data_IF_615246820144
#
_entry.id   IF_615246820144
#
_cell.length_a   1.000
_cell.length_b   1.000
_cell.length_c   1.000
_cell.angle_alpha   90.00
_cell.angle_beta   90.00
_cell.angle_gamma   90.00
#
_symmetry.space_group_name_H-M   'P 1'
#
loop_
_entity.id
_entity.type
_entity.pdbx_description
1 polymer ?
#
# COMPACT_ATOMS: atom_id res chain seq x y z
N UNK A 1 23.55 -7.73 -2.36
CA UNK A 1 23.45 -9.44 -2.43
C UNK A 1 22.37 -9.39 -2.76
N UNK A 2 22.14 -10.44 -4.02
CA UNK A 2 20.80 -11.38 -4.03
C UNK A 2 20.05 -11.93 -2.75
N UNK A 3 19.16 -11.59 -2.63
CA UNK A 3 18.14 -12.40 -1.90
C UNK A 3 17.42 -13.42 -2.56
N UNK A 4 17.51 -14.69 -2.11
CA UNK A 4 16.46 -15.63 -2.89
C UNK A 4 14.91 -15.82 -1.84
N UNK A 5 14.00 -15.52 -2.62
CA UNK A 5 12.46 -15.44 -2.14
C UNK A 5 11.98 -16.99 -2.59
N UNK A 6 11.48 -17.68 -1.94
CA UNK A 6 10.23 -18.85 -1.84
C UNK A 6 9.29 -18.56 -2.50
N UNK A 7 9.32 -18.07 -3.97
CA UNK A 7 8.09 -17.70 -4.74
C UNK A 7 7.19 -18.53 -4.69
N UNK A 8 6.87 -19.49 -4.49
CA UNK A 8 6.08 -21.08 -4.27
C UNK A 8 5.07 -20.35 -3.23
N UNK A 9 5.56 -20.13 -2.17
CA UNK A 9 4.51 -19.42 -1.26
C UNK A 9 3.75 -18.67 -1.14
N UNK A 10 3.75 -18.02 -2.68
CA UNK A 10 2.40 -16.92 -2.98
C UNK A 10 1.48 -18.40 -3.60
N UNK A 11 0.30 -18.51 -2.41
CA UNK A 11 -0.48 -19.92 -2.98
C UNK A 11 -1.77 -18.86 -3.26
N UNK A 12 -2.88 -20.07 -3.70
CA UNK A 12 -4.21 -18.87 -3.73
C UNK A 12 -4.69 -18.65 -2.95
N UNK A 13 -4.81 -19.05 -1.68
CA UNK A 13 -5.19 -18.56 -0.19
C UNK A 13 -4.99 -16.72 -0.25
N UNK A 14 -3.56 -16.57 -0.46
CA UNK A 14 -3.09 -15.28 -0.57
C UNK A 14 -3.79 -14.18 -1.53
N UNK A 15 -3.88 -14.90 -2.72
CA UNK A 15 -4.56 -14.88 -4.42
C UNK A 15 -5.72 -13.82 -4.01
N UNK A 16 -7.21 -14.78 -3.29
CA UNK A 16 -7.85 -14.60 -2.83
C UNK A 16 -8.38 -13.83 -1.48
N UNK A 17 -7.14 -13.47 -0.38
CA UNK A 17 -7.14 -12.31 0.08
C UNK A 17 -7.29 -11.29 -0.59
N UNK A 18 -6.08 -11.00 -1.67
CA UNK A 18 -5.68 -9.77 -1.91
C UNK A 18 -6.95 -9.37 -2.69
N UNK A 19 -7.33 -10.69 -3.59
CA UNK A 19 -8.34 -10.47 -4.47
C UNK A 19 -9.82 -9.71 -3.42
N UNK A 20 -10.18 -9.92 -2.04
CA UNK A 20 -10.83 -9.20 -1.34
C UNK A 20 -10.63 -7.98 -0.89
N UNK A 21 -8.84 -7.54 -0.63
CA UNK A 21 -9.03 -6.10 -0.60
C UNK A 21 -8.97 -5.11 -1.80
N UNK A 22 -8.60 -5.62 -3.14
CA UNK A 22 -8.84 -5.01 -4.00
C UNK A 22 -10.12 -4.59 -4.41
N UNK A 23 -11.23 -5.74 -3.72
CA UNK A 23 -12.30 -5.49 -4.60
C UNK A 23 -13.11 -4.31 -3.16
N UNK A 24 -12.82 -4.39 -1.83
CA UNK A 24 -13.32 -3.52 -0.60
C UNK A 24 -12.90 -2.09 -1.35
N UNK A 25 -11.73 -1.99 -1.69
CA UNK A 25 -11.18 -0.54 -2.22
C UNK A 25 -11.61 -0.41 -3.18
N UNK A 26 -11.84 -0.90 -4.44
CA UNK A 26 -12.94 -0.90 -5.36
C UNK A 26 -14.16 -0.03 -5.20
N UNK A 27 -14.95 -0.97 -4.06
CA UNK A 27 -16.26 0.11 -3.62
C UNK A 27 -16.28 1.47 -3.11
N UNK A 28 -14.98 1.56 -2.70
CA UNK A 28 -14.69 3.03 -2.50
C UNK A 28 -14.55 4.48 -3.19
N UNK A 29 -13.93 3.77 -4.54
CA UNK A 29 -13.71 4.67 -5.81
C UNK A 29 -14.55 5.23 -6.88
N UNK A 30 -14.70 6.29 -6.73
CA UNK A 30 -15.63 6.91 -7.71
C UNK A 30 -15.64 6.40 -9.24
N UNK A 31 -16.58 5.69 -9.60
CA UNK A 31 -16.50 4.93 -10.78
C UNK A 31 -17.17 5.56 -11.87
N UNK A 32 -16.57 6.08 -14.03
CA UNK A 32 -17.43 6.40 -14.48
C UNK A 32 -18.78 5.92 -14.22
N UNK A 33 -20.48 6.66 -14.94
CA UNK A 33 -21.28 6.88 -15.87
C UNK A 33 -21.12 5.41 -16.27
N UNK A 34 -20.10 4.97 -16.98
CA UNK A 34 -20.26 3.93 -18.10
C UNK A 34 -19.82 2.48 -17.57
N UNK A 35 -19.59 2.82 -16.67
CA UNK A 35 -19.25 1.56 -15.26
C UNK A 35 -20.40 1.04 -14.81
N UNK A 36 -20.96 -0.31 -14.72
CA UNK A 36 -21.98 -0.42 -14.14
C UNK A 36 -20.77 -1.81 -12.72
N UNK A 37 -21.56 -3.01 -12.51
CA UNK A 37 -20.47 -3.60 -11.66
C UNK A 37 -19.24 -3.90 -12.13
N UNK A 38 -18.36 -3.97 -10.95
CA UNK A 38 -17.27 -3.99 -11.59
C UNK A 38 -16.41 -5.00 -10.40
N UNK A 39 -15.51 -5.75 -10.51
CA UNK A 39 -15.34 -6.78 -9.57
C UNK A 39 -13.63 -7.62 -10.16
N UNK A 40 -13.04 -7.82 -9.17
CA UNK A 40 -11.34 -8.70 -9.49
C UNK A 40 -11.99 -9.77 -9.28
N UNK A 41 -11.84 -10.83 -10.38
CA UNK A 41 -12.13 -12.01 -10.08
C UNK A 41 -11.20 -13.13 -9.96
N UNK A 42 -9.84 -13.35 -10.11
CA UNK A 42 -9.17 -13.60 -10.51
C UNK A 42 -7.29 -13.19 -10.06
N UNK A 43 -6.37 -13.92 -9.37
CA UNK A 43 -5.47 -13.38 -9.38
C UNK A 43 -4.52 -14.60 -9.67
N UNK A 44 -3.57 -14.43 -10.97
CA UNK A 44 -2.45 -15.37 -11.31
C UNK A 44 -1.06 -14.75 -10.92
N UNK A 45 -0.46 -15.27 -9.71
CA UNK A 45 0.88 -14.71 -9.23
C UNK A 45 2.29 -14.70 -10.64
N UNK A 46 1.58 -15.90 -11.24
CA UNK A 46 2.65 -16.25 -12.61
C UNK A 46 3.48 -16.99 -11.99
N UNK A 47 4.63 -17.40 -12.66
CA UNK A 47 5.99 -18.01 -12.65
C UNK A 47 7.38 -17.70 -12.41
N UNK A 48 7.44 -16.39 -12.87
CA UNK A 48 8.40 -15.74 -13.16
C UNK A 48 8.53 -14.52 -11.65
N UNK A 49 9.74 -15.14 -10.53
CA UNK A 49 10.14 -14.62 -9.04
C UNK A 49 10.75 -13.10 -9.21
N UNK A 50 10.56 -11.85 -8.46
CA UNK A 50 11.69 -10.53 -8.63
C UNK A 50 12.28 -10.91 -8.43
N UNK A 51 13.99 -10.29 -9.27
CA UNK A 51 15.29 -9.73 -8.46
C UNK A 51 15.31 -8.83 -7.19
N UNK A 52 15.89 -9.38 -6.20
CA UNK A 52 16.54 -9.24 -5.54
C UNK A 52 17.59 -8.85 -4.49
N UNK A 53 17.84 -7.47 -4.46
CA UNK A 53 18.90 -7.54 -4.03
C UNK A 53 18.96 -6.54 -2.85
N UNK A 54 19.95 -6.91 -1.50
CA UNK A 54 20.03 -6.52 -0.14
C UNK A 54 20.80 -5.00 -0.34
N UNK A 55 20.59 -4.17 -0.61
CA UNK A 55 21.07 -2.68 -0.36
C UNK A 55 21.88 -2.47 0.72
N UNK A 56 21.27 -2.50 1.88
CA UNK A 56 21.37 -1.77 3.33
C UNK A 56 20.72 -2.17 3.95
N UNK A 57 21.53 -2.89 5.68
CA UNK A 57 20.84 -2.87 6.51
C UNK A 57 21.23 -1.72 7.75
N UNK A 58 20.56 -1.18 8.32
CA UNK A 58 20.47 -0.32 9.56
C UNK A 58 19.58 -0.13 10.45
N UNK A 59 19.33 0.86 11.40
CA UNK A 59 18.68 1.32 12.93
C UNK A 59 17.25 1.55 11.99
N UNK A 60 16.50 1.00 12.92
CA UNK A 60 14.89 0.98 12.81
C UNK A 60 14.74 2.50 12.39
N UNK A 61 14.08 3.42 11.61
CA UNK A 61 13.73 4.89 11.16
C UNK A 61 12.73 5.47 12.21
N UNK A 62 12.97 6.36 12.57
CA UNK A 62 12.10 6.53 13.57
C UNK A 62 10.36 7.16 13.12
N UNK A 63 10.22 7.21 11.85
CA UNK A 63 8.93 7.17 11.01
C UNK A 63 7.77 5.83 11.11
N UNK A 64 8.50 5.07 11.50
CA UNK A 64 8.31 3.40 11.96
C UNK A 64 7.89 3.66 13.10
N UNK A 65 8.15 4.15 14.22
CA UNK A 65 7.81 4.39 15.90
C UNK A 65 6.96 5.35 16.42
N UNK A 66 6.86 6.02 15.16
CA UNK A 66 5.66 7.38 15.16
C UNK A 66 4.11 6.93 15.56
N UNK A 67 4.00 6.16 14.07
CA UNK A 67 2.72 5.39 14.07
C UNK A 67 1.82 5.06 15.41
N UNK A 68 2.09 4.82 16.37
CA UNK A 68 1.26 4.32 17.34
C UNK A 68 1.41 5.56 18.65
N UNK A 69 2.19 6.52 18.05
CA UNK A 69 1.96 7.78 19.44
C UNK A 69 1.18 8.88 19.11
N UNK A 70 0.32 8.86 18.12
CA UNK A 70 -0.56 9.65 17.51
C UNK A 70 -2.22 9.74 18.62
N UNK A 71 -2.42 7.89 19.11
CA UNK A 71 -3.54 7.58 19.56
C UNK A 71 -4.03 7.96 21.01
N UNK A 72 -3.08 8.61 21.49
CA UNK A 72 -2.88 8.68 22.83
C UNK A 72 -3.46 9.92 23.56
N UNK A 73 -2.98 10.69 22.92
CA UNK A 73 -3.46 12.87 23.06
C UNK A 73 -4.58 12.96 22.67
N UNK A 74 -6.06 12.16 23.39
CA UNK A 74 -7.11 12.48 23.11
C UNK A 74 -7.45 13.02 24.58
N UNK A 75 -6.80 13.92 25.54
CA UNK A 75 -7.55 14.43 26.98
C UNK A 75 -8.01 15.99 26.76
N UNK A 76 -9.23 15.58 27.27
CA UNK A 76 -10.19 16.51 27.53
C UNK A 76 -9.98 17.44 27.91
N UNK A 77 -10.26 18.81 27.15
CA UNK A 77 -10.35 20.47 27.40
C UNK A 77 -11.50 20.66 27.77
N UNK A 78 -12.12 20.60 28.80
CA UNK A 78 -13.48 21.27 29.61
C UNK A 78 -13.16 22.56 30.65
N UNK A 79 -12.87 23.74 30.05
CA UNK A 79 -12.90 24.98 30.35
C UNK A 79 -13.11 24.84 32.48
N UNK A 80 -12.27 25.83 32.83
CA UNK A 80 -13.04 26.84 34.09
C UNK A 80 -12.08 28.31 34.21
N UNK A 81 -12.70 29.20 34.63
CA UNK A 81 -12.17 30.90 34.36
C UNK A 81 -11.25 30.88 35.68
N UNK A 82 -10.40 31.77 36.17
CA UNK A 82 -10.64 33.30 36.54
C UNK A 82 -9.72 33.16 37.93
N UNK A 83 -8.46 34.21 38.29
CA UNK A 83 -8.71 35.44 38.86
C UNK A 83 -7.46 34.96 40.38
N UNK A 84 -6.48 35.66 40.11
CA UNK A 84 -5.63 36.62 40.58
C UNK A 84 -4.91 36.49 41.59
N UNK A 85 -3.27 36.14 42.48
CA UNK A 85 -2.50 37.22 42.98
C UNK A 85 -1.31 36.61 43.49
N UNK A 86 -0.23 37.06 42.90
CA UNK A 86 1.23 37.33 43.84
C UNK A 86 2.14 36.36 44.63
N UNK A 87 3.26 36.87 44.68
CA UNK A 87 4.37 36.46 44.82
C UNK A 87 5.19 35.81 45.78
N UNK A 88 6.72 35.13 45.34
CA UNK A 88 7.69 34.60 45.95
C UNK A 88 8.38 33.60 46.59
N UNK A 89 9.32 32.80 45.99
CA UNK A 89 10.46 32.68 46.51
C UNK A 89 10.88 31.05 47.70
N UNK A 90 11.73 30.56 47.51
CA UNK A 90 12.62 29.71 48.29
C UNK A 90 12.40 28.50 48.97
N UNK A 91 13.35 27.51 48.55
CA UNK A 91 13.91 26.53 49.07
C UNK A 91 13.73 24.63 49.11
N UNK A 92 14.14 23.86 48.71
CA UNK A 92 14.62 22.76 49.54
C UNK A 92 14.34 21.51 50.09
N UNK A 93 14.31 20.68 49.23
CA UNK A 93 14.55 19.19 49.71
C UNK A 93 13.37 18.20 50.10
N UNK A 94 14.00 17.15 49.44
CA UNK A 94 13.44 15.48 50.42
C UNK A 94 12.42 15.02 49.89
N UNK A 95 12.18 14.35 48.88
CA UNK A 95 11.76 12.23 48.92
C UNK A 95 10.59 12.20 48.92
N UNK A 96 9.77 11.50 48.49
CA UNK A 96 10.39 9.94 48.09
C UNK A 96 9.30 9.70 47.35
N UNK A 97 9.40 8.67 46.64
CA UNK A 97 8.56 7.22 45.98
C UNK A 97 7.36 7.55 45.20
N UNK A 98 7.16 7.61 43.90
CA UNK A 98 6.43 6.86 43.42
C UNK A 98 6.99 5.99 42.08
N UNK A 99 6.45 4.65 42.23
CA UNK A 99 6.65 3.04 41.69
C UNK A 99 6.27 3.48 40.31
N UNK A 100 7.68 3.36 39.33
CA UNK A 100 7.51 2.87 37.95
C UNK A 100 6.80 1.62 37.78
N UNK A 101 5.75 1.90 37.13
CA UNK A 101 4.71 0.56 37.02
C UNK A 101 5.97 -0.14 36.04
N UNK A 102 6.18 -0.62 36.20
CA UNK A 102 7.00 -1.87 35.77
C UNK A 102 5.60 -2.46 34.53
N UNK A 103 5.99 -1.99 33.04
CA UNK A 103 5.15 -2.75 32.00
C UNK A 103 6.15 -4.24 32.64
N UNK A 104 5.02 -5.06 31.80
CA UNK A 104 5.60 -6.82 31.75
C UNK A 104 7.24 -6.33 30.75
N UNK A 105 7.58 -6.66 31.18
CA UNK A 105 9.11 -6.95 30.06
C UNK A 105 8.69 -7.91 29.47
N UNK A 106 8.12 -8.08 28.41
CA UNK A 106 7.44 -8.91 27.18
C UNK A 106 9.70 -9.51 27.29
N UNK A 107 8.96 -11.18 26.45
CA UNK A 107 10.40 -11.88 26.53
C UNK A 107 11.67 -11.40 25.13
N UNK A 108 12.45 -11.10 25.32
CA UNK A 108 13.20 -10.86 24.94
C UNK A 108 13.73 -11.28 23.75
N UNK A 109 12.94 -10.24 22.39
CA UNK A 109 13.27 -10.93 20.89
C UNK A 109 14.42 -11.12 20.96
N UNK A 110 15.43 -12.25 20.16
CA UNK A 110 17.18 -12.29 19.53
C UNK A 110 17.21 -11.23 18.26
N UNK A 111 15.98 -10.91 18.12
CA UNK A 111 16.32 -10.20 16.35
C UNK A 111 16.33 -8.59 17.03
N UNK A 112 17.27 -8.26 17.04
CA UNK A 112 17.37 -6.73 17.03
C UNK A 112 16.03 -5.53 16.30
N UNK A 113 15.79 -4.63 16.56
CA UNK A 113 15.14 -3.69 15.66
C UNK A 113 16.27 -3.25 14.90
N UNK A 114 15.54 -3.15 13.29
CA UNK A 114 16.53 -3.21 12.29
C UNK A 114 15.71 -2.73 11.02
N UNK A 115 16.26 -2.02 9.86
CA UNK A 115 15.58 -1.74 8.54
C UNK A 115 16.71 -2.02 7.80
N UNK A 116 15.83 -3.41 7.02
CA UNK A 116 16.43 -3.87 5.81
C UNK A 116 15.70 -2.79 4.47
N UNK A 117 16.74 -2.02 3.51
CA UNK A 117 16.80 -1.65 2.20
C UNK A 117 16.69 -2.81 1.00
N UNK A 118 16.09 -3.49 0.53
CA UNK A 118 15.74 -4.06 -0.58
C UNK A 118 16.06 -3.23 -2.25
N UNK A 119 16.40 -3.69 -3.24
CA UNK A 119 16.37 -3.08 -4.91
C UNK A 119 15.34 -4.28 -5.48
N UNK A 120 14.46 -4.33 -5.86
CA UNK A 120 13.53 -4.96 -6.69
C UNK A 120 13.48 -4.73 -8.05
N UNK A 121 13.21 -5.72 -8.25
CA UNK A 121 13.07 -5.61 -10.14
C UNK A 121 12.22 -6.71 -10.67
N UNK A 122 11.15 -6.35 -10.99
CA UNK A 122 10.58 -7.68 -11.78
C UNK A 122 9.68 -7.54 -12.86
N UNK A 123 9.90 -7.98 -13.45
CA UNK A 123 9.25 -8.20 -14.73
C UNK A 123 8.22 -9.95 -15.16
N UNK A 124 6.99 -8.99 -14.70
CA UNK A 124 6.13 -9.95 -14.11
C UNK A 124 5.23 -10.77 -15.22
N UNK A 125 4.68 -12.11 -14.92
CA UNK A 125 4.13 -12.99 -15.49
C UNK A 125 2.65 -12.87 -15.20
N UNK A 126 2.32 -12.25 -13.58
CA UNK A 126 1.30 -11.95 -13.20
C UNK A 126 -0.22 -11.78 -13.98
N UNK A 127 -1.23 -11.94 -13.46
CA UNK A 127 -2.47 -11.50 -14.49
C UNK A 127 -3.24 -11.31 -13.16
N UNK A 128 -4.62 -9.97 -13.71
CA UNK A 128 -4.79 -9.70 -12.46
C UNK A 128 -6.20 -9.72 -13.55
N UNK A 129 -7.61 -10.29 -13.50
CA UNK A 129 -8.42 -10.63 -14.24
C UNK A 129 -9.85 -9.52 -13.44
N UNK A 130 -10.08 -8.66 -14.23
CA UNK A 130 -11.57 -7.84 -13.77
C UNK A 130 -12.65 -8.30 -14.62
N UNK A 131 -14.33 -8.47 -14.25
CA UNK A 131 -15.53 -8.59 -15.13
C UNK A 131 -16.22 -7.01 -14.60
N UNK A 132 -16.71 -6.73 -15.53
CA UNK A 132 -17.28 -5.37 -15.72
C UNK A 132 -18.56 -5.34 -16.19
N UNK A 133 -20.02 -4.83 -15.82
CA UNK A 133 -20.68 -4.43 -17.22
C UNK A 133 -20.34 -3.05 -17.47
N UNK A 134 -20.17 -2.72 -18.95
CA UNK A 134 -20.40 -1.33 -19.73
C UNK A 134 -21.60 -1.25 -19.87
N UNK A 135 -22.07 -0.15 -19.41
CA UNK A 135 -23.40 0.13 -20.03
C UNK A 135 -23.56 1.42 -20.95
N UNK A 136 -25.13 1.00 -21.67
CA UNK A 136 -24.66 1.91 -23.40
C UNK A 136 -25.98 2.62 -23.00
N UNK A 137 -26.20 3.84 -23.05
CA UNK A 137 -26.46 4.74 -22.42
C UNK A 137 -27.89 5.57 -23.55
N UNK A 138 -27.55 4.43 -25.04
CA UNK A 138 -28.03 5.68 -26.32
C UNK A 138 -28.98 4.44 -26.99
N UNK A 139 -30.44 4.61 -27.21
CA UNK A 139 -31.24 5.72 -27.27
C UNK A 139 -31.59 6.64 -25.56
N UNK A 140 -31.40 5.32 -24.76
CA UNK A 140 -31.94 5.95 -22.96
C UNK A 140 -30.62 5.72 -22.04
N UNK A 141 -30.49 6.08 -21.00
CA UNK A 141 -29.92 5.79 -19.76
C UNK A 141 -30.51 4.20 -19.16
N UNK A 142 -29.19 3.30 -19.49
CA UNK A 142 -29.18 2.16 -19.53
C UNK A 142 -29.72 1.11 -20.14
N UNK A 143 -29.67 1.65 -21.35
CA UNK A 143 -30.55 0.61 -22.72
C UNK A 143 -30.03 -0.47 -22.33
N UNK A 144 -28.70 -0.98 -22.54
CA UNK A 144 -28.25 -2.26 -22.79
C UNK A 144 -26.74 -2.00 -21.47
N UNK A 145 -26.64 -3.26 -20.88
CA UNK A 145 -25.56 -3.38 -20.31
C UNK A 145 -24.54 -4.64 -21.22
N UNK A 146 -23.20 -4.44 -21.43
CA UNK A 146 -22.25 -5.29 -22.06
C UNK A 146 -21.35 -6.28 -21.06
N UNK A 147 -21.18 -7.44 -21.01
CA UNK A 147 -20.06 -8.14 -20.05
C UNK A 147 -18.76 -7.94 -20.66
N UNK A 148 -17.74 -6.84 -19.90
CA UNK A 148 -16.59 -7.01 -20.28
C UNK A 148 -15.53 -7.76 -20.05
N UNK A 149 -14.53 -8.49 -20.54
CA UNK A 149 -13.62 -9.02 -18.98
C UNK A 149 -12.60 -8.10 -19.43
N UNK A 150 -11.84 -7.86 -18.22
CA UNK A 150 -10.45 -7.09 -18.54
C UNK A 150 -9.33 -8.00 -17.77
N UNK A 151 -8.31 -7.90 -18.41
CA UNK A 151 -6.68 -8.50 -18.00
C UNK A 151 -6.03 -7.57 -17.46
N UNK A 152 -5.38 -7.72 -16.43
CA UNK A 152 -4.46 -6.81 -15.83
C UNK A 152 -3.12 -7.42 -16.13
N UNK A 153 -2.12 -6.74 -17.07
CA UNK A 153 -0.63 -7.84 -17.15
C UNK A 153 0.22 -6.98 -17.73
N UNK A 154 1.77 -7.31 -18.10
CA UNK A 154 2.69 -6.60 -18.73
C UNK A 154 3.55 -5.82 -17.01
N UNK A 155 3.11 -6.23 -16.20
CA UNK A 155 3.26 -5.67 -14.78
C UNK A 155 5.38 -5.69 -15.29
N UNK A 156 5.74 -4.26 -14.83
CA UNK A 156 7.28 -4.42 -14.54
C UNK A 156 7.29 -2.80 -13.62
N UNK A 157 8.52 -3.65 -12.44
CA UNK A 157 8.23 -3.13 -11.18
C UNK A 157 9.50 -3.02 -11.26
N UNK A 158 10.52 -1.04 -10.68
CA UNK A 158 11.67 -1.49 -10.27
C UNK A 158 11.33 -0.50 -9.13
N UNK A 159 12.10 -0.52 -8.13
CA UNK A 159 11.51 0.31 -6.98
C UNK A 159 12.76 -0.55 -5.63
N UNK A 160 13.08 0.37 -4.82
CA UNK A 160 13.64 -0.14 -3.54
C UNK A 160 11.98 -0.34 -2.19
N UNK A 161 12.11 -1.26 -1.72
CA UNK A 161 11.76 -1.72 -0.48
C UNK A 161 12.38 -1.90 0.58
N UNK A 162 11.62 -0.79 1.85
CA UNK A 162 12.41 -0.86 3.22
C UNK A 162 11.37 -1.46 4.20
N UNK A 163 11.74 -2.97 4.95
CA UNK A 163 11.59 -3.69 5.72
C UNK A 163 11.82 -2.75 7.59
N UNK A 164 11.14 -2.57 7.78
CA UNK A 164 10.81 -1.88 9.02
C UNK A 164 10.67 -3.23 10.23
N UNK A 165 11.67 -3.77 11.20
CA UNK A 165 11.08 -4.54 11.95
C UNK A 165 11.62 -4.25 13.15
N UNK A 166 10.17 -4.09 13.69
CA UNK A 166 10.48 -3.17 15.11
C UNK A 166 10.17 -4.93 16.55
N UNK A 167 11.53 -5.30 16.73
CA UNK A 167 10.93 -6.73 17.72
C UNK A 167 10.51 -6.38 18.96
N UNK A 168 10.23 -5.39 19.66
CA UNK A 168 9.81 -5.34 20.76
C UNK A 168 7.98 -4.98 20.61
N UNK A 169 7.97 -4.42 19.23
CA UNK A 169 6.08 -4.86 19.35
C UNK A 169 5.80 -5.85 17.93
N UNK A 170 6.42 -6.48 18.07
CA UNK A 170 6.59 -7.86 17.40
C UNK A 170 6.04 -7.47 15.71
N UNK A 171 6.74 -6.19 15.09
CA UNK A 171 5.59 -5.78 13.91
C UNK A 171 6.58 -5.73 12.84
N UNK A 172 6.40 -6.18 11.60
CA UNK A 172 7.15 -6.08 10.54
C UNK A 172 6.33 -4.82 9.13
N UNK A 173 6.90 -3.91 8.95
CA UNK A 173 6.52 -2.61 8.09
C UNK A 173 7.21 -3.08 6.97
N UNK A 174 6.34 -2.58 6.12
CA UNK A 174 7.01 -2.94 4.54
C UNK A 174 6.03 -1.30 3.78
N UNK A 175 7.30 -1.09 2.95
CA UNK A 175 7.01 0.07 1.81
C UNK A 175 7.86 -0.03 0.76
N UNK A 176 7.04 0.39 -0.04
CA UNK A 176 8.17 0.62 -1.17
C UNK A 176 8.34 2.28 -1.76
N UNK A 177 9.74 2.50 -2.38
CA UNK A 177 10.10 3.79 -2.28
C UNK A 177 10.38 3.91 -3.63
N UNK A 178 10.12 4.79 -4.67
CA UNK A 178 10.53 5.61 -5.83
C UNK A 178 12.62 5.16 -6.01
N UNK A 179 12.68 4.77 -6.71
CA UNK A 179 14.14 4.47 -6.92
C UNK A 179 14.99 5.67 -7.51
N UNK A 180 14.91 7.21 -6.37
CA UNK A 180 15.95 8.46 -6.42
C UNK A 180 16.75 7.73 -7.00
N UNK A 181 17.58 8.50 -8.07
CA UNK A 181 19.23 8.61 -9.07
C UNK A 181 19.36 10.25 -8.77
N UNK A 182 20.08 10.54 -7.94
CA UNK A 182 20.73 11.41 -7.97
C UNK A 182 21.70 12.13 -8.54
N UNK A 183 21.60 11.03 -9.99
CA UNK A 183 22.82 11.66 -10.82
C UNK A 183 21.96 11.51 -12.34
N UNK A 184 20.57 11.31 -12.21
CA UNK A 184 19.78 11.62 -13.36
C UNK A 184 19.34 13.46 -13.62
N UNK A 185 19.76 13.94 -14.47
CA UNK A 185 19.84 15.35 -15.05
C UNK A 185 18.51 15.39 -15.85
N UNK A 186 17.81 14.59 -15.58
CA UNK A 186 16.29 14.68 -15.88
C UNK A 186 15.35 14.74 -15.45
N UNK A 187 14.94 15.33 -14.87
CA UNK A 187 13.82 16.14 -13.87
C UNK A 187 12.01 15.34 -14.31
N UNK A 188 12.75 14.60 -15.07
CA UNK A 188 11.06 13.67 -15.52
C UNK A 188 11.04 12.72 -14.41
N UNK A 189 9.24 13.07 -13.88
CA UNK A 189 8.60 12.00 -12.61
C UNK A 189 8.41 10.90 -13.46
N UNK A 190 8.46 11.07 -14.60
CA UNK A 190 8.01 9.89 -15.19
C UNK A 190 8.83 8.54 -15.27
N UNK A 191 10.09 8.85 -15.21
CA UNK A 191 10.77 7.55 -14.93
C UNK A 191 11.45 7.14 -13.41
N UNK A 192 11.26 7.53 -12.65
CA UNK A 192 10.92 7.05 -11.47
C UNK A 192 9.92 6.35 -10.48
N UNK A 193 9.12 6.45 -11.22
CA UNK A 193 7.32 5.41 -11.15
C UNK A 193 8.12 4.40 -10.56
N UNK A 194 7.90 3.65 -9.73
CA UNK A 194 7.89 1.96 -9.21
C UNK A 194 7.05 1.16 -9.98
N UNK A 195 5.74 1.47 -10.79
CA UNK A 195 5.32 0.79 -12.22
C UNK A 195 5.56 1.60 -13.23
N UNK A 196 6.61 0.65 -13.80
CA UNK A 196 7.43 1.13 -15.24
C UNK A 196 6.10 0.35 -16.45
N UNK A 197 5.64 -0.29 -15.73
CA UNK A 197 4.87 -1.04 -16.78
C UNK A 197 3.28 -1.46 -16.58
N UNK A 198 2.60 -1.27 -17.00
CA UNK A 198 0.87 -1.78 -16.42
C UNK A 198 -0.05 -1.85 -17.57
N UNK A 199 -0.31 -3.17 -18.67
CA UNK A 199 -1.28 -3.01 -19.54
C UNK A 199 -2.52 -3.86 -19.22
N UNK A 200 -3.59 -3.29 -19.74
CA UNK A 200 -5.03 -3.71 -19.56
C UNK A 200 -5.70 -4.03 -20.66
N UNK A 201 -5.78 -5.19 -20.85
CA UNK A 201 -6.31 -5.51 -21.82
C UNK A 201 -7.53 -5.88 -21.93
N UNK A 202 -8.93 -5.84 -23.09
CA UNK A 202 -9.92 -6.02 -22.92
C UNK A 202 -10.29 -7.25 -24.04
N UNK A 203 -11.59 -8.11 -23.30
CA UNK A 203 -11.96 -9.23 -24.54
C UNK A 203 -13.53 -8.98 -24.59
N UNK A 204 -13.34 -8.52 -25.67
CA UNK A 204 -15.07 -8.03 -26.20
C UNK A 204 -15.23 -9.09 -27.73
N UNK A 205 -17.03 -9.58 -27.65
CA UNK A 205 -17.23 -9.79 -28.67
C UNK A 205 -17.57 -8.84 -29.89
N UNK A 206 -18.54 -9.22 -30.85
CA UNK A 206 -18.52 -7.72 -32.17
C UNK A 206 -19.22 -6.98 -31.87
N UNK A 207 -18.85 -5.93 -31.67
CA UNK A 207 -19.53 -4.58 -31.43
C UNK A 207 -18.85 -3.64 -31.90
N UNK A 208 -19.67 -2.49 -31.90
CA UNK A 208 -20.26 -0.74 -32.71
C UNK A 208 -18.78 -0.37 -32.33
N UNK A 209 -18.25 0.53 -33.24
CA UNK A 209 -17.17 1.90 -32.64
C UNK A 209 -17.45 2.58 -31.74
N UNK A 210 -18.66 3.01 -31.48
CA UNK A 210 -18.68 3.76 -29.80
C UNK A 210 -18.41 3.00 -28.68
N UNK A 211 -19.09 1.74 -28.45
CA UNK A 211 -18.64 0.50 -27.77
C UNK A 211 -17.07 0.10 -27.35
N UNK A 212 -16.37 0.14 -28.33
CA UNK A 212 -14.67 0.71 -28.38
C UNK A 212 -14.13 1.37 -27.88
N UNK A 213 -14.62 2.37 -27.87
CA UNK A 213 -14.71 3.83 -27.49
C UNK A 213 -15.12 3.81 -26.08
N UNK A 214 -15.73 3.24 -25.57
CA UNK A 214 -16.07 3.65 -24.34
C UNK A 214 -15.44 2.47 -23.36
N UNK A 215 -14.78 1.35 -23.71
CA UNK A 215 -13.66 0.44 -23.43
C UNK A 215 -12.60 0.78 -23.28
N UNK A 216 -11.88 1.82 -24.29
CA UNK A 216 -11.18 2.51 -23.82
C UNK A 216 -10.85 3.25 -22.80
N UNK A 217 -11.75 3.84 -22.73
CA UNK A 217 -11.97 4.73 -21.02
C UNK A 217 -12.33 3.66 -19.57
N UNK A 218 -12.42 2.46 -19.85
CA UNK A 218 -12.53 1.46 -18.75
C UNK A 218 -11.40 0.96 -18.61
N UNK A 219 -10.51 0.74 -20.02
CA UNK A 219 -8.96 0.40 -19.35
C UNK A 219 -7.77 1.03 -18.90
N UNK A 220 -8.20 2.64 -19.33
CA UNK A 220 -7.07 3.40 -18.93
C UNK A 220 -7.99 4.01 -17.63
N UNK A 221 -9.28 3.54 -16.93
CA UNK A 221 -9.53 4.07 -16.04
C UNK A 221 -8.98 2.97 -15.07
N UNK A 222 -9.29 1.25 -14.94
CA UNK A 222 -8.58 0.76 -14.43
C UNK A 222 -6.87 0.85 -14.58
N UNK A 223 -6.21 0.85 -15.90
CA UNK A 223 -4.99 1.68 -15.10
C UNK A 223 -4.97 2.33 -14.49
N UNK A 224 -5.34 3.85 -14.43
CA UNK A 224 -4.81 5.13 -13.73
C UNK A 224 -5.43 4.89 -12.06
N UNK A 225 -6.73 3.91 -11.92
CA UNK A 225 -7.06 3.11 -10.65
C UNK A 225 -5.77 2.43 -10.12
N UNK A 226 -5.07 1.47 -10.27
CA UNK A 226 -4.20 0.70 -10.02
C UNK A 226 -3.09 1.44 -10.01
N UNK A 227 -2.55 2.22 -10.64
CA UNK A 227 -1.56 2.89 -10.25
C UNK A 227 -1.90 3.88 -8.68
N UNK A 228 -2.79 4.29 -9.07
CA UNK A 228 -3.33 5.19 -7.72
C UNK A 228 -3.51 4.17 -6.30
N UNK A 229 -3.80 3.21 -6.71
CA UNK A 229 -3.96 2.66 -5.17
C UNK A 229 -2.71 2.16 -5.05
N UNK A 230 -1.62 1.61 -6.09
CA UNK A 230 -0.39 1.88 -5.71
C UNK A 230 0.77 2.39 -4.68
N UNK A 231 -0.20 3.60 -5.22
CA UNK A 231 0.61 4.32 -4.47
C UNK A 231 0.58 4.82 -3.65
N UNK A 232 -1.29 5.03 -3.39
CA UNK A 232 -1.90 5.21 -1.80
C UNK A 232 -1.71 4.44 -1.02
N UNK A 233 -1.40 3.14 -1.10
CA UNK A 233 -1.15 1.95 -0.22
C UNK A 233 0.24 1.47 0.65
N UNK A 234 1.19 1.56 -0.47
CA UNK A 234 2.04 0.68 -0.31
C UNK A 234 3.70 1.74 -0.66
N UNK A 235 3.10 2.64 -1.05
CA UNK A 235 4.55 3.64 -1.85
C UNK A 235 4.64 4.67 -0.32
N UNK A 236 5.70 4.74 0.14
CA UNK A 236 6.17 6.00 0.71
C UNK A 236 5.86 7.19 1.25
N UNK A 237 5.19 7.89 1.66
CA UNK A 237 5.14 7.26 3.15
C UNK A 237 4.13 6.41 3.92
N UNK A 238 3.59 5.61 2.85
CA UNK A 238 2.58 4.71 3.27
C UNK A 238 3.26 3.39 3.75
N UNK A 239 2.87 2.45 4.35
CA UNK A 239 3.19 1.22 4.48
C UNK A 239 1.81 0.21 5.40
N UNK A 240 2.51 -0.93 4.99
CA UNK A 240 1.78 -2.03 5.36
C UNK A 240 2.72 -2.48 7.17
N UNK A 241 1.57 -2.83 8.07
CA UNK A 241 2.20 -3.62 9.11
C UNK A 241 1.52 -4.83 9.46
N UNK A 242 2.52 -5.49 9.88
CA UNK A 242 2.13 -7.29 9.47
C UNK A 242 2.83 -7.90 11.35
N UNK A 243 1.73 -8.16 11.68
CA UNK A 243 1.57 -8.72 13.16
C UNK A 243 2.19 -10.29 13.17
N UNK A 244 3.86 -10.24 14.10
CA UNK A 244 4.74 -11.70 13.73
C UNK A 244 3.74 -12.34 14.67
N UNK A 245 3.04 -13.28 14.80
CA UNK A 245 2.96 -14.56 16.01
C UNK A 245 3.52 -15.33 15.69
N UNK A 246 3.13 -15.99 17.44
CA UNK A 246 4.43 -17.01 18.20
C UNK A 246 4.74 -17.99 17.32
#
# INVERSE_FOLDING_TARGET
MSVDIDYTKLDQSLADNLLSILNERLEEMQKPSILGHIEFTNLSWGDMAPDIELEEIGELSEEFNESDEEDVNGEDEAHEAADLKHPAQIRDSNNNHNASESQPKRASSTIPNMQIQLRITHESDMRLTLLTNLLVNFPSPGFMSLPVKLAVRGIVLHSKAIIGIDSQRRQVHFSLVEPYDENSEDDDDVQNHILQSLVVESEIGDVDRHTLKNVRKVENFVLEYLRNLLNNEIVWPNYHTFILDD
#
